data_IF_285699544206
#
_entry.id   IF_285699544206
#
_cell.length_a   1.000
_cell.length_b   1.000
_cell.length_c   1.000
_cell.angle_alpha   90.00
_cell.angle_beta   90.00
_cell.angle_gamma   90.00
#
_symmetry.space_group_name_H-M   'P 1'
#
loop_
_entity.id
_entity.type
_entity.pdbx_description
1 polymer ?
#
# COMPACT_ATOMS: atom_id res chain seq x y z
N UNK A 1 -15.18 18.25 14.34
CA UNK A 1 -15.80 17.03 14.88
C UNK A 1 -16.91 17.06 15.43
N UNK A 2 -18.06 17.39 16.09
CA UNK A 2 -19.44 17.00 16.57
C UNK A 2 -19.04 15.40 17.11
N UNK A 3 -19.75 15.09 18.21
CA UNK A 3 -19.98 13.82 18.59
C UNK A 3 -20.25 12.89 17.93
N UNK A 4 -21.21 13.17 16.80
CA UNK A 4 -22.33 12.89 16.35
C UNK A 4 -21.48 12.24 15.15
N UNK A 5 -20.66 12.99 14.02
CA UNK A 5 -20.19 12.97 13.59
C UNK A 5 -18.62 12.13 13.07
N UNK A 6 -18.22 12.04 14.74
CA UNK A 6 -17.16 11.51 14.76
C UNK A 6 -17.68 9.62 15.23
N UNK A 7 -18.55 9.63 15.68
CA UNK A 7 -19.30 8.15 15.75
C UNK A 7 -19.79 7.48 14.13
N UNK A 8 -20.11 8.18 13.05
CA UNK A 8 -20.45 7.94 11.85
C UNK A 8 -19.47 7.96 11.49
N UNK A 9 -17.85 8.65 11.05
CA UNK A 9 -16.95 8.36 10.92
C UNK A 9 -16.36 6.67 11.11
N UNK A 10 -16.18 6.57 12.38
CA UNK A 10 -15.81 5.06 13.19
C UNK A 10 -16.30 4.00 12.55
N UNK A 11 -17.87 4.65 12.47
CA UNK A 11 -18.47 3.20 11.87
C UNK A 11 -18.44 3.15 10.49
N UNK A 12 -17.81 3.83 9.82
CA UNK A 12 -17.52 3.74 8.24
C UNK A 12 -16.01 2.86 8.03
N UNK A 13 -15.25 3.35 8.73
CA UNK A 13 -14.00 2.65 9.15
C UNK A 13 -14.41 1.62 9.28
N UNK A 14 -15.22 0.96 10.12
CA UNK A 14 -14.99 -0.34 11.03
C UNK A 14 -16.19 -1.15 9.91
N UNK A 15 -16.94 -0.49 9.27
CA UNK A 15 -17.99 -0.70 7.80
C UNK A 15 -16.12 -1.25 6.92
N UNK A 16 -15.52 -0.45 6.48
CA UNK A 16 -14.72 -0.91 5.28
C UNK A 16 -13.65 -2.14 6.06
N UNK A 17 -13.21 -1.70 7.37
CA UNK A 17 -12.63 -3.34 7.73
C UNK A 17 -13.60 -4.58 7.71
N UNK A 18 -14.45 -4.27 8.15
CA UNK A 18 -15.46 -5.43 8.19
C UNK A 18 -15.34 -6.26 6.79
N UNK A 19 -15.91 -4.96 5.78
CA UNK A 19 -16.26 -5.73 4.52
C UNK A 19 -14.81 -5.67 3.37
N UNK A 20 -13.44 -5.76 4.32
CA UNK A 20 -12.55 -6.19 3.95
C UNK A 20 -12.07 -7.85 3.93
N UNK A 21 -12.37 -7.89 5.43
CA UNK A 21 -12.13 -8.73 6.75
C UNK A 21 -13.29 -10.10 5.70
N UNK A 22 -14.58 -10.10 6.05
CA UNK A 22 -15.59 -10.60 5.53
C UNK A 22 -15.34 -11.25 4.06
N UNK A 23 -15.09 -12.06 3.49
CA UNK A 23 -14.65 -12.82 2.39
C UNK A 23 -13.17 -12.89 1.97
N UNK A 24 -12.11 -12.05 3.11
CA UNK A 24 -10.75 -12.49 2.95
C UNK A 24 -10.43 -14.36 3.01
N UNK A 25 -11.40 -15.12 3.43
CA UNK A 25 -11.35 -16.28 3.29
C UNK A 25 -11.32 -17.07 2.10
N UNK A 26 -12.22 -16.18 1.14
CA UNK A 26 -12.25 -17.14 -0.33
C UNK A 26 -11.51 -17.28 -1.03
N UNK A 27 -11.58 -18.18 -1.41
CA UNK A 27 -10.63 -19.09 -2.66
C UNK A 27 -9.24 -19.39 -2.27
N UNK A 28 -8.95 -19.59 -0.86
CA UNK A 28 -7.82 -20.03 -0.65
C UNK A 28 -7.24 -21.54 -0.53
N UNK A 29 -5.92 -21.86 -0.66
CA UNK A 29 -5.64 -22.90 -1.10
C UNK A 29 -6.42 -24.28 -0.95
N UNK A 30 -6.44 -24.32 0.75
CA UNK A 30 -7.44 -25.37 1.22
C UNK A 30 -8.82 -25.76 0.91
N UNK A 31 -9.39 -24.52 0.22
CA UNK A 31 -10.43 -24.30 -0.90
C UNK A 31 -10.53 -25.16 -2.27
N UNK A 32 -8.96 -24.88 -2.72
CA UNK A 32 -8.65 -24.96 -4.17
C UNK A 32 -7.93 -26.13 -4.05
N UNK A 33 -7.87 -26.98 -3.20
CA UNK A 33 -6.84 -28.53 -2.75
C UNK A 33 -5.46 -28.14 -3.64
N UNK A 34 -4.86 -26.91 -3.91
CA UNK A 34 -3.78 -26.39 -4.75
C UNK A 34 -3.00 -25.07 -3.92
N UNK A 35 -1.83 -25.25 -3.78
CA UNK A 35 -1.11 -23.83 -3.50
C UNK A 35 -1.60 -22.70 -4.16
N UNK A 36 -2.46 -22.78 -5.25
CA UNK A 36 -2.71 -21.24 -5.53
C UNK A 36 -4.18 -21.24 -4.95
N UNK A 37 -4.34 -19.37 -5.32
CA UNK A 37 -6.00 -19.21 -4.66
C UNK A 37 -6.77 -19.14 -5.94
N UNK A 38 -7.71 -18.83 -6.06
CA UNK A 38 -8.66 -18.34 -6.93
C UNK A 38 -7.82 -17.25 -7.74
N UNK A 39 -7.40 -16.64 -7.10
CA UNK A 39 -6.71 -15.11 -7.97
C UNK A 39 -5.21 -15.62 -8.16
N UNK A 40 -4.99 -16.28 -9.26
CA UNK A 40 -3.61 -16.94 -9.69
C UNK A 40 -2.79 -15.45 -9.80
N UNK A 41 -2.82 -14.70 -9.66
CA UNK A 41 -1.53 -13.13 -9.27
C UNK A 41 -1.19 -13.75 -7.67
N UNK A 42 -1.75 -14.04 -6.51
CA UNK A 42 -0.99 -14.52 -5.55
C UNK A 42 -0.09 -14.42 -5.09
N UNK A 43 -0.21 -15.86 -5.56
CA UNK A 43 1.11 -16.49 -5.53
C UNK A 43 2.19 -16.05 -6.23
N UNK A 44 2.57 -14.85 -6.76
CA UNK A 44 3.51 -14.55 -7.49
C UNK A 44 4.13 -13.80 -5.88
N UNK A 45 3.45 -13.45 -5.78
CA UNK A 45 4.09 -12.59 -4.15
C UNK A 45 4.84 -13.03 -2.76
N UNK A 46 3.82 -14.95 -3.20
CA UNK A 46 4.85 -15.90 -2.04
C UNK A 46 6.16 -16.51 -2.98
N UNK A 47 6.05 -16.68 -3.87
CA UNK A 47 6.94 -16.74 -4.81
C UNK A 47 8.66 -15.78 -4.64
N UNK A 48 7.84 -14.86 -4.89
CA UNK A 48 8.80 -13.67 -5.04
C UNK A 48 9.49 -13.46 -3.63
N UNK A 49 8.53 -13.78 -2.44
CA UNK A 49 9.11 -13.87 -0.81
C UNK A 49 10.53 -15.05 -1.15
N UNK A 50 9.99 -16.20 -1.58
CA UNK A 50 10.60 -17.27 -1.62
C UNK A 50 12.22 -17.64 -2.45
N UNK A 51 12.22 -16.60 -3.06
CA UNK A 51 13.26 -16.49 -4.00
C UNK A 51 14.43 -15.48 -3.17
N UNK A 52 13.96 -14.56 -1.97
CA UNK A 52 14.93 -13.94 -1.31
C UNK A 52 15.41 -14.71 -0.32
N UNK A 53 16.54 -14.65 0.44
CA UNK A 53 17.38 -14.48 1.47
C UNK A 53 17.55 -13.64 2.28
N UNK A 54 17.10 -13.17 3.31
CA UNK A 54 17.77 -12.27 4.24
C UNK A 54 18.63 -12.29 4.81
N UNK A 55 19.02 -13.46 5.26
CA UNK A 55 20.23 -14.44 6.09
C UNK A 55 21.65 -14.27 4.94
N UNK A 56 21.32 -14.06 4.20
CA UNK A 56 22.38 -13.21 3.20
C UNK A 56 22.53 -12.14 2.28
N UNK A 57 21.75 -11.38 3.04
CA UNK A 57 21.44 -9.63 2.59
C UNK A 57 21.11 -9.82 1.33
N UNK A 58 20.05 -10.88 0.69
CA UNK A 58 19.52 -11.07 -0.66
C UNK A 58 18.05 -10.74 -0.42
N UNK A 59 17.41 -9.55 -0.98
CA UNK A 59 16.09 -9.34 -0.73
C UNK A 59 15.61 -8.79 -2.38
N UNK A 60 16.43 -9.70 -3.22
CA UNK A 60 15.64 -9.73 -4.62
C UNK A 60 14.84 -10.58 -5.14
N UNK A 61 13.14 -9.61 -5.31
CA UNK A 61 12.75 -11.10 -5.72
C UNK A 61 12.94 -11.68 -6.69
N UNK A 62 13.30 -11.37 -7.90
CA UNK A 62 13.39 -11.46 -9.32
C UNK A 62 12.15 -11.67 -10.47
N UNK A 63 11.66 -10.52 -9.47
CA UNK A 63 10.35 -10.18 -10.33
C UNK A 63 9.81 -8.72 -10.27
N UNK A 64 10.27 -8.08 -11.27
CA UNK A 64 10.03 -6.37 -11.48
C UNK A 64 8.73 -5.95 -11.86
N UNK A 65 7.77 -6.43 -12.80
CA UNK A 65 6.54 -6.08 -13.30
C UNK A 65 5.61 -4.93 -13.05
N UNK A 66 5.69 -5.08 -11.58
CA UNK A 66 4.91 -4.16 -10.14
C UNK A 66 5.44 -3.46 -9.87
N UNK A 67 7.17 -3.60 -9.48
CA UNK A 67 7.97 -3.15 -8.61
C UNK A 67 7.68 -3.77 -7.04
N UNK A 68 8.90 -3.83 -6.27
CA UNK A 68 9.30 -4.29 -5.42
C UNK A 68 8.84 -4.17 -3.44
N UNK A 69 8.16 -2.94 -3.35
CA UNK A 69 8.12 -2.42 -2.00
C UNK A 69 6.94 -3.56 -1.25
N UNK A 70 5.70 -3.85 -2.54
CA UNK A 70 4.82 -4.40 -1.86
C UNK A 70 5.32 -6.10 -1.18
N UNK A 71 6.02 -6.67 -1.82
CA UNK A 71 6.88 -8.16 -1.38
C UNK A 71 7.52 -7.54 -0.10
N UNK A 72 8.15 -6.37 0.19
CA UNK A 72 8.92 -5.69 1.41
C UNK A 72 7.96 -5.82 2.64
N UNK A 73 6.89 -5.12 1.94
CA UNK A 73 5.65 -4.94 3.14
C UNK A 73 4.80 -6.09 3.52
N UNK A 74 4.46 -7.02 2.49
CA UNK A 74 3.92 -8.50 2.99
C UNK A 74 5.06 -9.30 3.44
N UNK A 75 6.59 -9.35 3.48
CA UNK A 75 7.44 -10.48 3.84
C UNK A 75 8.00 -9.79 5.30
N UNK A 76 8.09 -8.57 5.56
CA UNK A 76 8.28 -7.81 7.48
C UNK A 76 6.84 -7.91 8.30
N UNK A 77 5.85 -8.38 7.16
CA UNK A 77 4.64 -8.76 8.09
C UNK A 77 4.41 -10.06 8.38
N UNK A 78 4.63 -10.61 7.74
CA UNK A 78 5.02 -12.39 7.37
C UNK A 78 5.50 -12.68 8.39
N UNK A 79 6.90 -11.88 8.37
CA UNK A 79 7.79 -12.60 9.35
C UNK A 79 7.89 -12.05 10.78
N UNK A 80 7.05 -10.65 11.07
CA UNK A 80 6.64 -10.41 12.05
C UNK A 80 5.49 -11.31 12.90
N UNK A 81 4.87 -11.82 12.12
CA UNK A 81 3.64 -12.72 12.68
C UNK A 81 4.12 -13.61 12.97
N UNK A 82 5.62 -14.73 12.63
CA UNK A 82 5.73 -15.65 12.79
C UNK A 82 6.55 -15.27 14.17
N UNK A 83 7.33 -14.39 14.82
CA UNK A 83 7.60 -14.08 15.99
C UNK A 83 6.37 -14.45 17.01
N UNK A 84 5.41 -14.41 16.75
CA UNK A 84 4.09 -14.66 17.31
C UNK A 84 3.72 -16.13 17.50
N UNK A 85 4.49 -16.99 16.32
CA UNK A 85 3.72 -18.21 15.69
C UNK A 85 2.35 -18.12 15.58
N UNK A 86 1.93 -17.16 15.13
CA UNK A 86 0.77 -16.87 13.94
C UNK A 86 0.61 -17.49 12.81
N UNK A 87 1.49 -17.15 11.79
CA UNK A 87 2.21 -17.91 10.86
C UNK A 87 3.67 -19.14 10.66
N UNK A 88 3.30 -20.03 10.06
CA UNK A 88 4.51 -21.19 9.89
C UNK A 88 5.61 -20.66 8.85
N UNK A 89 6.21 -20.07 8.80
CA UNK A 89 7.63 -20.08 7.57
C UNK A 89 8.66 -21.23 7.40
N UNK A 90 8.30 -22.26 6.56
CA UNK A 90 8.84 -22.86 6.40
C UNK A 90 9.62 -22.80 4.75
N UNK A 91 11.03 -22.61 4.41
CA UNK A 91 11.70 -22.98 3.16
C UNK A 91 11.59 -24.41 2.58
N UNK A 92 10.18 -25.34 2.42
CA UNK A 92 10.05 -26.05 1.71
C UNK A 92 8.37 -26.12 0.87
N UNK A 93 8.49 -26.54 -0.15
CA UNK A 93 7.31 -26.54 -1.03
C UNK A 93 6.46 -27.62 -0.33
N UNK A 94 6.78 -28.56 -0.32
CA UNK A 94 6.47 -30.14 0.29
C UNK A 94 5.55 -30.18 1.44
N UNK A 95 6.17 -29.31 2.34
CA UNK A 95 5.38 -28.85 3.52
C UNK A 95 4.33 -28.20 3.28
N UNK A 96 4.24 -26.92 2.85
CA UNK A 96 2.70 -26.44 2.44
C UNK A 96 1.61 -27.49 1.22
N UNK A 97 2.27 -28.08 0.31
CA UNK A 97 1.15 -28.93 0.05
C UNK A 97 0.37 -29.98 1.10
N UNK A 98 1.49 -30.53 1.77
CA UNK A 98 0.58 -31.43 2.87
C UNK A 98 0.10 -30.22 3.86
N UNK A 99 0.08 -29.44 4.17
CA UNK A 99 -0.39 -28.68 5.18
C UNK A 99 -1.01 -27.25 4.47
N UNK A 100 -2.08 -27.34 3.73
CA UNK A 100 -2.91 -26.32 2.80
C UNK A 100 -3.25 -25.29 3.91
N UNK A 101 -3.58 -25.46 5.21
CA UNK A 101 -4.07 -25.03 6.30
C UNK A 101 -2.73 -23.91 6.75
N UNK A 102 -1.69 -23.82 6.61
CA UNK A 102 -0.49 -23.55 6.60
C UNK A 102 -0.34 -22.13 6.13
N UNK A 103 -0.48 -22.50 4.64
CA UNK A 103 -0.69 -21.78 3.45
C UNK A 103 -1.78 -20.80 3.39
N UNK A 104 -2.78 -21.14 3.72
CA UNK A 104 -3.63 -20.26 3.85
C UNK A 104 -3.43 -19.08 4.73
N UNK A 105 -2.84 -19.51 5.88
CA UNK A 105 -2.52 -18.28 6.64
C UNK A 105 -1.70 -17.28 6.56
N UNK A 106 -0.53 -17.43 5.53
CA UNK A 106 -0.29 -16.54 5.06
C UNK A 106 -0.70 -15.69 3.97
N UNK A 107 -1.42 -16.36 2.84
CA UNK A 107 -2.53 -15.99 2.01
C UNK A 107 -3.37 -14.45 2.87
N UNK A 108 -3.60 -15.12 3.95
CA UNK A 108 -4.78 -14.20 4.75
C UNK A 108 -4.31 -13.25 5.51
N UNK A 109 -2.49 -13.29 6.25
CA UNK A 109 -1.91 -12.42 6.73
C UNK A 109 -1.39 -11.75 5.47
N UNK A 110 -1.19 -11.96 4.53
CA UNK A 110 -0.84 -10.90 3.33
C UNK A 110 -1.64 -9.80 2.65
N UNK A 111 -3.15 -10.55 2.59
CA UNK A 111 -4.85 -9.90 2.51
C UNK A 111 -5.14 -8.73 3.41
N UNK A 112 -4.69 -9.47 4.65
CA UNK A 112 -4.63 -8.17 5.82
C UNK A 112 -3.72 -6.86 5.25
N UNK A 113 -2.82 -6.69 4.92
CA UNK A 113 -1.99 -6.08 4.36
C UNK A 113 -2.93 -5.07 3.43
N UNK A 114 -3.64 -5.48 2.54
CA UNK A 114 -5.15 -4.67 1.71
C UNK A 114 -6.04 -4.17 1.95
N UNK A 115 -5.78 -4.82 3.31
CA UNK A 115 -7.57 -4.66 4.31
C UNK A 115 -7.26 -3.59 4.82
N UNK A 116 -5.54 -3.17 5.44
CA UNK A 116 -5.44 -1.95 6.21
C UNK A 116 -5.36 -1.05 5.33
N UNK A 117 -4.73 -1.48 4.14
CA UNK A 117 -4.74 -0.34 3.26
C UNK A 117 -5.57 0.07 2.46
N UNK A 118 -6.80 -0.75 2.36
CA UNK A 118 -7.92 -0.69 1.71
C UNK A 118 -8.67 1.18 3.37
N UNK A 119 -8.57 0.56 4.00
CA UNK A 119 -9.18 1.34 5.53
C UNK A 119 -8.16 2.66 5.33
N UNK A 120 -7.23 2.56 5.69
CA UNK A 120 -6.29 3.70 5.52
C UNK A 120 -6.18 4.80 4.60
N UNK A 121 -6.80 4.24 2.73
CA UNK A 121 -7.61 4.99 2.19
C UNK A 121 -8.93 5.51 2.28
N UNK A 122 -10.18 5.22 3.03
CA UNK A 122 -11.12 5.55 3.38
C UNK A 122 -10.51 6.94 4.27
N UNK A 123 -10.16 6.59 5.43
CA UNK A 123 -9.53 7.85 6.21
C UNK A 123 -8.52 8.72 5.21
N UNK A 124 -7.71 8.40 4.56
CA UNK A 124 -7.22 9.89 4.39
C UNK A 124 -8.07 10.46 3.51
N UNK A 125 -9.28 9.80 2.28
CA UNK A 125 -10.03 10.07 1.71
C UNK A 125 -10.75 11.21 2.42
N UNK A 126 -11.27 11.01 3.68
CA UNK A 126 -12.10 11.78 4.39
C UNK A 126 -11.23 12.78 5.44
N UNK A 127 -10.11 12.88 4.96
CA UNK A 127 -9.21 13.98 5.82
C UNK A 127 -9.42 14.96 4.83
N UNK A 128 -8.68 14.25 3.37
CA UNK A 128 -8.67 15.29 1.94
C UNK A 128 -9.90 15.95 2.08
N UNK A 129 -11.10 15.31 1.94
CA UNK A 129 -12.35 16.10 1.82
C UNK A 129 -12.89 17.01 2.79
N UNK A 130 -12.51 16.67 3.84
CA UNK A 130 -12.78 17.16 5.34
C UNK A 130 -12.12 19.25 4.88
N UNK A 131 -10.86 18.90 4.22
CA UNK A 131 -9.72 19.92 4.55
C UNK A 131 -10.34 20.60 3.76
N UNK A 132 -10.87 20.14 2.32
CA UNK A 132 -10.96 21.00 0.96
C UNK A 132 -12.53 21.46 0.75
N UNK A 133 -13.49 20.80 1.35
CA UNK A 133 -14.64 21.11 1.05
C UNK A 133 -15.40 21.14 2.72
N UNK A 134 -16.53 20.38 2.99
CA UNK A 134 -16.99 20.00 4.33
C UNK A 134 -17.55 18.52 4.95
N UNK A 135 -17.76 18.79 6.52
CA UNK A 135 -17.47 17.23 6.95
C UNK A 135 -18.37 16.44 6.26
N UNK A 136 -19.80 16.61 5.82
CA UNK A 136 -20.78 15.79 5.28
C UNK A 136 -19.96 15.21 3.89
N UNK A 137 -19.43 15.87 2.87
CA UNK A 137 -18.73 15.80 1.87
C UNK A 137 -17.92 15.30 2.59
N UNK A 138 -17.06 14.72 3.36
CA UNK A 138 -16.20 14.14 4.09
C UNK A 138 -16.49 12.62 4.47
N UNK A 139 -17.24 12.61 5.30
CA UNK A 139 -18.17 11.45 5.87
C UNK A 139 -18.92 10.36 4.14
N UNK A 140 -19.83 11.25 2.87
CA UNK A 140 -20.12 10.77 2.53
C UNK A 140 -19.03 9.76 1.15
N UNK A 141 -18.08 10.56 1.11
CA UNK A 141 -16.87 10.51 -0.14
C UNK A 141 -16.06 9.16 0.92
N UNK A 142 -16.19 9.40 1.40
CA UNK A 142 -15.56 7.71 2.78
C UNK A 142 -16.74 6.83 2.44
N UNK A 143 -18.02 6.58 3.17
CA UNK A 143 -18.44 6.27 2.53
C UNK A 143 -18.66 5.05 1.39
N UNK A 144 -18.50 6.16 0.17
CA UNK A 144 -18.46 5.69 -1.27
C UNK A 144 -17.56 4.72 -1.21
N UNK A 145 -16.23 5.18 -0.75
CA UNK A 145 -15.03 4.64 -0.72
C UNK A 145 -14.56 3.13 -0.45
N UNK A 146 -15.95 3.18 1.14
CA UNK A 146 -15.77 1.62 1.88
C UNK A 146 -16.63 0.82 1.00
N UNK A 147 -17.46 0.95 0.28
CA UNK A 147 -18.73 0.11 -0.17
C UNK A 147 -18.28 -0.17 -1.67
N UNK A 148 -17.52 0.29 -2.41
CA UNK A 148 -17.04 0.22 -3.64
C UNK A 148 -16.86 -0.84 -3.96
N UNK A 149 -17.37 -1.61 -4.66
CA UNK A 149 -17.35 -2.98 -5.39
C UNK A 149 -15.65 -3.90 -5.79
N UNK A 150 -14.90 -2.54 -6.72
CA UNK A 150 -13.52 -2.39 -6.36
C UNK A 150 -12.59 -2.61 -5.46
N UNK A 151 -13.17 -1.30 -4.52
CA UNK A 151 -11.90 -1.31 -3.53
C UNK A 151 -12.56 -2.44 -2.25
N UNK A 152 -13.93 -2.61 -2.52
CA UNK A 152 -13.90 -4.16 -1.72
C UNK A 152 -13.00 -5.35 -2.26
N UNK A 153 -13.01 -6.05 -3.20
CA UNK A 153 -12.21 -6.61 -4.36
C UNK A 153 -11.19 -6.38 -4.05
N UNK A 154 -10.14 -5.33 -4.20
CA UNK A 154 -8.96 -5.51 -3.82
C UNK A 154 -8.77 -5.13 -2.35
N UNK A 155 -9.10 -5.10 -1.57
CA UNK A 155 -9.01 -5.59 -0.18
C UNK A 155 -9.20 -7.28 0.30
N UNK A 156 -9.73 -8.14 -0.83
CA UNK A 156 -9.56 -9.33 -0.54
C UNK A 156 -8.39 -10.26 -1.62
N UNK A 157 -7.41 -9.72 -1.57
CA UNK A 157 -6.28 -10.00 -2.72
C UNK A 157 -4.79 -9.59 -2.22
N UNK A 158 -4.23 -10.15 -1.55
CA UNK A 158 -2.91 -10.21 -1.29
C UNK A 158 -1.82 -9.37 -3.13
N UNK A 159 -2.14 -8.44 -3.14
CA UNK A 159 -1.61 -7.80 -4.54
C UNK A 159 -1.54 -6.09 -4.07
N UNK A 160 -0.63 -5.68 -5.07
CA UNK A 160 0.28 -4.13 -5.15
C UNK A 160 -0.68 -3.60 -4.92
N UNK A 161 -1.75 -3.64 -5.50
CA UNK A 161 -3.17 -2.50 -5.83
C UNK A 161 -3.39 -1.52 -5.07
N UNK A 162 -4.13 -2.36 -3.89
CA UNK A 162 -4.60 -1.26 -2.44
C UNK A 162 -3.44 -0.97 -1.50
N UNK A 163 -2.58 -1.56 -1.69
CA UNK A 163 -1.30 -0.54 -0.95
C UNK A 163 -1.23 0.74 -2.05
N UNK A 164 -0.87 0.41 -3.24
CA UNK A 164 -0.60 1.72 -3.97
C UNK A 164 -1.32 2.94 -4.28
N UNK A 165 -3.25 2.56 -3.92
CA UNK A 165 -4.12 3.33 -3.81
C UNK A 165 -3.82 4.11 -2.65
N UNK A 166 -3.58 3.42 -1.54
CA UNK A 166 -2.99 4.08 -0.49
C UNK A 166 -2.48 5.11 -0.24
N UNK A 167 -1.04 4.96 -0.72
CA UNK A 167 0.48 5.41 -1.06
C UNK A 167 0.12 6.82 -1.57
N UNK A 168 -0.93 6.37 -2.80
CA UNK A 168 -1.20 7.89 -3.65
C UNK A 168 -2.20 8.53 -2.77
N UNK A 169 -3.54 7.92 -2.07
CA UNK A 169 -4.04 8.88 -1.46
C UNK A 169 -3.01 9.97 -0.23
N UNK A 170 -2.29 8.54 -0.08
CA UNK A 170 -1.41 9.52 1.16
C UNK A 170 -0.42 10.90 0.76
N UNK A 171 -0.52 10.87 -0.21
CA UNK A 171 0.75 11.48 -1.11
C UNK A 171 0.11 12.83 -1.42
N UNK A 172 -1.54 12.78 -1.90
CA UNK A 172 -2.20 13.97 -1.88
C UNK A 172 -2.31 14.34 -0.35
N UNK A 173 -2.49 13.82 0.56
CA UNK A 173 -3.00 13.67 1.80
C UNK A 173 -2.11 14.76 2.42
N UNK A 174 -0.53 14.89 2.27
CA UNK A 174 0.33 15.25 2.59
C UNK A 174 0.43 16.40 2.07
N UNK A 175 0.21 16.00 0.61
CA UNK A 175 1.18 17.19 -0.47
C UNK A 175 -0.13 18.71 -0.32
N UNK A 176 -1.54 18.19 0.06
CA UNK A 176 -2.07 19.48 0.62
C UNK A 176 -1.92 20.48 1.78
N UNK A 177 -0.98 19.39 2.90
CA UNK A 177 -0.02 20.67 3.85
C UNK A 177 0.64 21.75 3.45
N UNK A 178 0.96 21.37 2.13
CA UNK A 178 1.77 22.55 1.15
C UNK A 178 1.25 23.74 1.28
N UNK A 179 -0.36 23.92 0.83
CA UNK A 179 -1.17 25.01 1.39
C UNK A 179 -0.89 25.98 2.36
N UNK A 180 -0.61 25.24 3.79
CA UNK A 180 -0.31 25.47 4.80
C UNK A 180 0.60 25.85 5.33
N UNK A 181 1.77 25.07 5.09
CA UNK A 181 3.32 24.68 5.23
C UNK A 181 3.84 24.56 3.78
N UNK A 182 4.90 25.67 3.57
CA UNK A 182 5.87 24.90 2.95
C UNK A 182 7.41 25.07 3.65
N UNK A 183 7.07 23.77 4.31
CA UNK A 183 8.96 23.30 5.02
C UNK A 183 9.16 22.35 3.60
N UNK A 184 10.26 22.44 3.89
CA UNK A 184 11.65 20.77 3.20
C UNK A 184 10.50 19.80 4.08
N UNK A 185 10.54 19.70 5.20
CA UNK A 185 9.62 18.39 6.03
C UNK A 185 8.31 18.06 4.74
N UNK A 186 7.53 18.95 4.16
CA UNK A 186 6.43 18.49 3.82
C UNK A 186 6.61 18.04 2.30
N UNK A 187 7.24 18.79 1.71
CA UNK A 187 8.30 18.72 -0.09
C UNK A 187 8.66 17.39 0.04
N UNK A 188 9.76 16.94 1.33
CA UNK A 188 10.70 15.60 1.40
C UNK A 188 9.71 14.08 1.70
N UNK A 189 8.82 14.77 1.86
CA UNK A 189 7.75 13.36 2.79
C UNK A 189 6.99 13.14 1.67
N UNK A 190 6.18 14.46 1.00
CA UNK A 190 5.25 14.28 -0.26
C UNK A 190 6.19 13.32 -1.71
N UNK A 191 7.34 14.32 -1.32
CA UNK A 191 8.22 13.23 -2.56
C UNK A 191 8.11 11.86 -1.98
N UNK A 192 8.90 11.63 -0.88
CA UNK A 192 9.05 9.65 -0.65
C UNK A 192 7.99 9.43 -0.26
N UNK A 193 6.87 9.81 -0.10
CA UNK A 193 5.66 8.66 -0.33
C UNK A 193 5.12 8.43 -1.26
N UNK A 194 5.24 9.71 -2.48
CA UNK A 194 5.27 9.16 -4.27
C UNK A 194 5.93 8.34 -4.62
N UNK A 195 7.30 8.52 -4.14
CA UNK A 195 8.01 7.10 -4.82
C UNK A 195 7.67 5.77 -4.07
N UNK A 196 7.22 5.71 -2.93
CA UNK A 196 6.93 4.30 -2.20
C UNK A 196 5.74 3.70 -2.91
N UNK A 197 4.99 4.79 -3.78
CA UNK A 197 4.10 4.60 -4.54
C UNK A 197 4.15 3.66 -6.10
N UNK A 198 5.04 4.40 -6.45
CA UNK A 198 5.68 3.94 -7.40
C UNK A 198 6.52 2.37 -7.22
N UNK A 199 7.17 2.81 -6.47
CA UNK A 199 8.18 0.96 -5.56
C UNK A 199 6.92 -0.33 -5.67
N UNK A 200 5.63 0.46 -5.42
CA UNK A 200 4.59 -0.15 -5.41
C UNK A 200 4.17 -0.95 -6.06
N UNK A 201 3.87 0.54 -7.52
CA UNK A 201 3.47 -0.63 -8.89
C UNK A 201 4.15 0.69 -9.37
N UNK A 202 4.55 0.48 -10.84
CA UNK A 202 5.15 1.78 -11.59
C UNK A 202 3.88 2.81 -12.07
N UNK A 203 2.55 2.63 -12.10
CA UNK A 203 1.73 3.15 -12.43
C UNK A 203 1.51 4.65 -11.29
N UNK A 204 1.87 4.06 -10.02
CA UNK A 204 1.98 5.37 -9.00
C UNK A 204 2.86 6.12 -9.00
N UNK A 205 3.84 6.53 -10.24
CA UNK A 205 4.70 7.64 -10.34
C UNK A 205 3.24 8.79 -10.95
N UNK A 206 2.20 8.70 -11.03
CA UNK A 206 1.64 9.68 -10.73
C UNK A 206 0.99 10.50 -9.77
N UNK A 207 1.26 9.76 -8.73
CA UNK A 207 1.72 10.40 -7.53
C UNK A 207 2.22 11.65 -7.19
N UNK A 208 3.22 11.96 -7.89
CA UNK A 208 4.43 12.79 -7.71
C UNK A 208 3.87 14.02 -8.62
N UNK A 209 2.34 14.40 -9.19
CA UNK A 209 1.77 15.06 -9.61
C UNK A 209 1.09 15.81 -8.70
N UNK A 210 0.60 15.67 -7.31
CA UNK A 210 0.11 15.78 -6.13
C UNK A 210 0.70 17.15 -5.28
N UNK A 211 1.94 16.57 -4.71
CA UNK A 211 2.76 18.08 -4.75
C UNK A 211 2.79 18.97 -5.69
N UNK A 212 3.43 18.83 -7.15
CA UNK A 212 3.68 20.11 -8.24
C UNK A 212 2.04 20.39 -7.77
N UNK A 213 0.94 19.93 -8.69
CA UNK A 213 -0.39 20.72 -8.43
C UNK A 213 -0.59 21.67 -6.85
N UNK A 214 -0.37 21.55 -6.18
CA UNK A 214 -0.60 22.28 -4.34
C UNK A 214 0.51 23.32 -4.64
N UNK A 215 1.90 22.85 -5.13
CA UNK A 215 2.91 24.16 -5.19
C UNK A 215 2.09 24.92 -6.25
N UNK A 216 2.13 24.61 -7.47
CA UNK A 216 1.66 25.90 -8.30
C UNK A 216 0.24 26.55 -8.13
N UNK A 217 -0.41 26.08 -6.85
CA UNK A 217 -2.02 26.48 -6.78
C UNK A 217 -1.25 27.85 -5.97
N UNK A 218 -0.26 27.93 -5.45
CA UNK A 218 0.08 29.14 -4.44
C UNK A 218 0.60 30.44 -5.54
N UNK A 219 0.33 31.68 -4.90
CA UNK A 219 1.35 32.33 -5.72
C UNK A 219 2.77 32.25 -5.71
N UNK A 220 3.36 32.51 -6.78
CA UNK A 220 5.16 32.32 -6.69
C UNK A 220 5.99 33.06 -5.63
N UNK A 221 6.51 32.77 -5.11
CA UNK A 221 7.66 33.83 -3.90
C UNK A 221 9.50 32.52 -4.39
N UNK A 222 10.40 33.07 -4.46
CA UNK A 222 11.68 32.72 -4.82
C UNK A 222 11.59 31.86 -4.43
N UNK A 223 12.19 31.76 -3.32
CA UNK A 223 12.60 30.24 -2.41
C UNK A 223 12.14 29.28 -2.59
N UNK A 224 10.87 29.46 -2.90
CA UNK A 224 9.51 28.22 -2.84
C UNK A 224 10.20 27.04 -4.16
N UNK A 225 10.43 27.62 -5.11
CA UNK A 225 10.84 26.72 -6.42
C UNK A 225 12.13 25.87 -5.83
N UNK A 226 13.03 25.99 -5.37
CA UNK A 226 14.13 25.33 -4.43
C UNK A 226 13.65 23.85 -3.72
N UNK A 227 12.52 24.17 -3.10
CA UNK A 227 11.62 23.03 -2.13
C UNK A 227 11.19 21.88 -3.07
N UNK A 228 10.82 22.76 -4.64
CA UNK A 228 10.48 21.17 -5.80
C UNK A 228 11.48 20.61 -5.56
N UNK A 229 12.94 20.34 -5.56
CA UNK A 229 13.63 19.91 -5.70
C UNK A 229 14.04 18.78 -5.19
N UNK A 230 13.62 19.22 -3.73
CA UNK A 230 13.28 18.12 -2.53
C UNK A 230 12.16 17.03 -2.96
N UNK A 231 10.78 17.20 -3.97
CA UNK A 231 10.13 16.83 -3.68
C UNK A 231 10.66 15.57 -4.88
N UNK A 232 11.29 15.97 -5.97
CA UNK A 232 12.08 15.28 -6.32
C UNK A 232 12.95 14.14 -6.12
N UNK A 233 14.16 14.75 -5.14
CA UNK A 233 15.05 13.82 -4.79
C UNK A 233 14.02 12.68 -3.80
N UNK A 234 13.61 13.62 -2.89
CA UNK A 234 12.87 12.13 -2.15
C UNK A 234 12.06 11.59 -2.73
N UNK A 235 11.51 11.70 -3.67
CA UNK A 235 10.46 10.66 -4.74
C UNK A 235 11.64 9.71 -5.01
N UNK A 236 12.80 9.96 -5.55
CA UNK A 236 14.17 8.65 -5.78
C UNK A 236 14.16 8.21 -4.89
N UNK A 237 14.81 9.19 -3.67
CA UNK A 237 14.84 8.22 -2.34
C UNK A 237 13.94 6.92 -1.83
N UNK A 238 12.65 7.43 -2.06
CA UNK A 238 11.19 6.31 -1.83
C UNK A 238 11.26 5.60 -2.75
N UNK A 239 11.63 6.00 -3.97
CA UNK A 239 11.31 5.01 -5.05
C UNK A 239 12.40 3.67 -4.86
N UNK A 240 13.74 4.50 -4.90
CA UNK A 240 15.42 3.31 -4.57
C UNK A 240 14.94 2.65 -3.35
N UNK A 241 14.00 3.45 -2.29
CA UNK A 241 14.32 2.54 -0.92
C UNK A 241 13.06 1.45 -0.75
N UNK A 242 11.87 1.75 -1.96
CA UNK A 242 10.81 0.30 -2.03
C UNK A 242 11.35 -0.31 -3.27
N UNK A 243 12.38 -0.18 -3.92
CA UNK A 243 12.84 -0.68 -5.22
C UNK A 243 14.28 -0.61 -5.24
N UNK A 244 15.00 -1.04 -4.80
CA UNK A 244 16.79 -0.83 -4.67
C UNK A 244 17.26 -1.71 -5.61
N UNK A 245 16.68 -3.00 -5.98
CA UNK A 245 17.35 -4.08 -7.21
C UNK A 245 16.93 -3.22 -8.41
N UNK A 246 16.04 -2.03 -8.85
CA UNK A 246 16.04 -1.50 -9.94
C UNK A 246 17.32 -0.86 -10.00
N UNK A 247 18.40 -0.55 -9.27
CA UNK A 247 19.74 -0.32 -9.71
C UNK A 247 20.65 -1.32 -9.87
N UNK A 248 20.43 -2.10 -8.58
CA UNK A 248 21.46 -3.47 -8.10
C UNK A 248 21.15 -4.29 -9.62
N UNK A 249 20.49 -4.50 -9.99
CA UNK A 249 19.51 -5.43 -10.82
C UNK A 249 19.17 -5.26 -12.29
N UNK A 250 19.41 -3.78 -12.64
CA UNK A 250 18.87 -3.33 -13.98
C UNK A 250 18.70 -4.63 -14.99
N UNK A 251 19.71 -5.37 -15.09
CA UNK A 251 19.15 -6.20 -16.20
C UNK A 251 18.63 -7.43 -16.37
N UNK A 252 17.68 -7.47 -15.16
CA UNK A 252 16.53 -8.24 -15.02
C UNK A 252 15.28 -7.48 -15.00
N UNK A 253 15.49 -6.34 -15.50
CA UNK A 253 14.17 -5.23 -16.11
C UNK A 253 13.81 -5.85 -17.53
N UNK A 254 13.58 -6.96 -18.17
CA UNK A 254 13.39 -7.46 -19.77
C UNK A 254 11.65 -6.83 -19.62
#
# INVERSE_FOLDING_TARGET
MGRKEKVIFILVLLLAFSLGIIGSNWGLPSETLHLQTYHPDEVGVLVSLQKMNPKRLDFNPHFFPWGTFHFYVVGVFLYFLSLFKAVTLVPSKEFYILHLNEIDKLYVAGRLISVFATVGTVFFLFRIAEKLYSRRTAIFSALIMSILPLSVANAHYMKPNALGVFLIVLTCWVSLRILSDQSFRTYALAGFVAGLACATKYNGIWAVFFPLMFHFLLPSKGRRNTLLIYTFLFFFLGFFTGCPYSLLAFKEFK
#
